data_IF_550838926610
#
_entry.id   IF_550838926610
#
_cell.length_a   1.000
_cell.length_b   1.000
_cell.length_c   1.000
_cell.angle_alpha   90.00
_cell.angle_beta   90.00
_cell.angle_gamma   90.00
#
_symmetry.space_group_name_H-M   'P 1'
#
loop_
_entity.id
_entity.type
_entity.pdbx_description
1 polymer ?
#
# COMPACT_ATOMS: atom_id res chain seq x y z
N UNK A 1 -0.54 -4.91 -4.21
CA UNK A 1 -0.92 -4.10 -4.35
C UNK A 1 -0.23 -1.99 -3.83
N UNK A 2 -0.74 -1.53 -5.16
CA UNK A 2 0.30 -0.47 -4.96
C UNK A 2 -0.67 1.19 -4.54
N UNK A 3 -0.49 1.47 -3.37
CA UNK A 3 -1.09 2.72 -2.98
C UNK A 3 0.15 3.88 -3.32
N UNK A 4 -0.76 4.55 -4.06
CA UNK A 4 -0.24 5.76 -4.87
C UNK A 4 0.94 5.17 -6.27
N UNK A 5 0.00 5.64 -7.38
CA UNK A 5 0.46 5.50 -8.85
C UNK A 5 1.71 6.60 -9.31
N UNK A 6 2.17 7.17 -8.58
CA UNK A 6 3.18 8.04 -9.04
C UNK A 6 4.04 7.61 -9.40
N UNK A 7 5.17 8.54 -9.95
CA UNK A 7 6.83 8.61 -10.54
C UNK A 7 7.49 6.82 -9.94
N UNK A 8 7.37 6.95 -8.46
CA UNK A 8 8.10 6.13 -7.85
C UNK A 8 7.10 4.44 -7.86
N UNK A 9 5.67 4.38 -7.29
CA UNK A 9 4.52 3.86 -7.74
C UNK A 9 4.77 2.66 -9.13
N UNK A 10 4.79 3.75 -10.03
CA UNK A 10 4.85 3.48 -11.24
C UNK A 10 6.49 2.35 -11.40
N UNK A 11 7.59 2.51 -10.99
CA UNK A 11 8.34 2.37 -11.61
C UNK A 11 8.67 1.05 -10.64
N UNK A 12 8.05 0.90 -9.23
CA UNK A 12 7.50 0.05 -8.40
C UNK A 12 6.35 -1.34 -9.26
N UNK A 13 5.53 -1.39 -9.65
CA UNK A 13 4.63 -1.96 -10.36
C UNK A 13 5.26 -2.44 -11.27
N UNK A 14 6.20 -1.51 -12.38
CA UNK A 14 6.99 -2.12 -12.98
C UNK A 14 7.83 -3.29 -13.09
N UNK A 15 8.50 -3.18 -12.07
CA UNK A 15 9.03 -4.42 -11.33
C UNK A 15 8.18 -5.47 -10.84
N UNK A 16 7.25 -5.42 -10.27
CA UNK A 16 6.77 -6.52 -9.83
C UNK A 16 6.06 -7.18 -10.82
N UNK A 17 5.71 -6.46 -12.54
CA UNK A 17 5.49 -7.35 -13.49
C UNK A 17 6.56 -8.02 -13.81
N UNK A 18 7.57 -7.87 -13.71
CA UNK A 18 8.67 -8.52 -14.22
C UNK A 18 9.03 -10.05 -13.26
N UNK A 19 8.25 -10.15 -11.89
CA UNK A 19 8.14 -11.18 -11.30
C UNK A 19 7.26 -12.05 -11.62
N UNK A 20 6.13 -11.47 -12.21
CA UNK A 20 4.58 -12.42 -12.73
C UNK A 20 3.54 -12.09 -11.99
N UNK A 21 3.24 -10.91 -10.92
CA UNK A 21 2.56 -10.59 -10.01
C UNK A 21 1.49 -9.75 -10.74
N UNK A 22 0.24 -10.61 -9.83
CA UNK A 22 -0.73 -9.59 -10.65
C UNK A 22 -0.78 -8.21 -9.59
N UNK A 23 -1.22 -6.84 -10.39
CA UNK A 23 -1.13 -6.00 -10.01
C UNK A 23 -2.24 -5.27 -9.75
N UNK A 24 -2.93 -4.58 -8.79
CA UNK A 24 -3.74 -3.68 -8.57
C UNK A 24 -2.93 -2.31 -7.87
N UNK A 25 -3.74 -1.02 -8.30
CA UNK A 25 -3.38 0.17 -7.64
C UNK A 25 -4.46 1.16 -7.09
N UNK A 26 -4.10 1.98 -6.31
CA UNK A 26 -5.12 3.51 -6.23
C UNK A 26 -4.44 4.58 -6.19
N UNK A 27 -4.89 5.14 -6.63
CA UNK A 27 -4.54 7.08 -7.19
C UNK A 27 -5.90 7.87 -6.85
N UNK A 28 -6.10 8.96 -6.41
CA UNK A 28 -7.09 9.97 -7.10
C UNK A 28 -7.94 9.74 -8.43
N UNK A 29 -6.75 9.56 -9.32
CA UNK A 29 -7.58 8.87 -10.89
C UNK A 29 -7.04 7.82 -11.17
N UNK A 30 -7.63 7.33 -12.22
CA UNK A 30 -7.01 5.92 -13.13
C UNK A 30 -5.55 7.05 -14.22
N UNK A 31 -5.03 5.80 -14.20
CA UNK A 31 -3.46 6.71 -15.15
C UNK A 31 -3.59 6.29 -16.59
N UNK A 32 -3.54 6.84 -17.02
CA UNK A 32 -3.18 6.10 -18.72
C UNK A 32 -2.19 5.33 -19.27
N UNK A 33 -0.93 5.75 -18.57
CA UNK A 33 0.20 4.68 -18.71
C UNK A 33 -0.08 3.54 -17.55
N UNK A 34 -1.01 2.95 -17.50
CA UNK A 34 -1.18 1.60 -16.43
C UNK A 34 -2.54 1.02 -16.86
N UNK A 35 -3.03 0.89 -18.10
CA UNK A 35 -4.34 0.09 -18.81
C UNK A 35 -4.11 -1.22 -18.07
N UNK A 36 -3.08 -1.57 -18.23
CA UNK A 36 -2.80 -2.86 -17.81
C UNK A 36 -3.09 -3.52 -16.10
N UNK A 37 -3.45 -2.17 -15.53
CA UNK A 37 -3.54 -2.47 -14.06
C UNK A 37 -5.07 -2.07 -13.55
N UNK A 38 -5.30 -3.02 -12.52
CA UNK A 38 -6.93 -2.86 -11.84
C UNK A 38 -6.50 -1.53 -11.04
N UNK A 39 -7.61 -0.91 -11.01
CA UNK A 39 -7.46 0.48 -10.42
C UNK A 39 -8.75 0.06 -9.10
N UNK A 40 -8.14 0.46 -8.12
CA UNK A 40 -9.18 0.28 -6.89
C UNK A 40 -8.79 1.41 -6.48
N UNK A 41 -10.09 2.54 -6.18
CA UNK A 41 -9.84 3.49 -5.67
C UNK A 41 -9.59 3.66 -4.27
N UNK A 42 -10.17 2.88 -3.38
CA UNK A 42 -10.25 2.75 -2.01
C UNK A 42 -9.17 1.71 -1.54
N UNK A 43 -8.12 2.21 -0.29
CA UNK A 43 -7.04 1.51 0.01
C UNK A 43 -7.21 0.46 0.63
N UNK A 44 -8.84 0.25 1.64
CA UNK A 44 -9.16 -0.96 2.15
C UNK A 44 -9.48 -2.05 1.19
N UNK A 45 -10.30 -2.21 -0.13
CA UNK A 45 -10.11 -2.74 -1.19
C UNK A 45 -9.04 -3.30 -1.87
N UNK A 46 -8.03 -2.13 -1.87
CA UNK A 46 -6.88 -3.06 -2.60
C UNK A 46 -6.03 -3.38 -1.55
N UNK A 47 -5.77 -3.04 -0.59
CA UNK A 47 -4.76 -3.84 0.84
C UNK A 47 -6.08 -5.40 0.76
N UNK A 48 -7.42 -5.21 0.95
CA UNK A 48 -7.71 -6.97 0.98
C UNK A 48 -7.18 -7.79 -0.20
N UNK A 49 -7.13 -6.59 -1.37
CA UNK A 49 -6.94 -7.63 -3.03
C UNK A 49 -4.81 -8.07 -2.92
N UNK A 50 -4.60 -7.61 -1.85
CA UNK A 50 -3.44 -7.58 -2.11
C UNK A 50 -2.32 -8.34 -0.94
N UNK A 51 -1.47 -9.14 -1.07
CA UNK A 51 -0.47 -9.73 -0.55
C UNK A 51 0.69 -8.80 -0.07
N UNK A 52 1.01 -8.03 -0.76
CA UNK A 52 1.92 -7.18 -0.68
C UNK A 52 1.42 -5.60 -1.02
N UNK A 53 1.72 -5.21 -0.06
CA UNK A 53 0.92 -3.50 -0.05
C UNK A 53 2.08 -2.31 0.17
N UNK A 54 2.55 -1.52 -1.29
CA UNK A 54 3.48 -0.89 -1.53
C UNK A 54 3.04 0.56 -1.03
N UNK A 55 3.47 1.41 0.04
CA UNK A 55 2.93 2.49 0.05
C UNK A 55 3.89 3.26 -0.81
N UNK A 56 3.48 3.99 -1.74
CA UNK A 56 3.99 5.23 -2.72
C UNK A 56 3.66 6.75 -2.55
N UNK A 57 2.68 6.67 -1.80
CA UNK A 57 2.00 8.14 -1.54
C UNK A 57 3.15 9.80 -1.19
N UNK A 58 2.60 10.45 -2.15
CA UNK A 58 3.18 11.59 -1.33
C UNK A 58 2.60 12.17 -0.11
N UNK A 59 3.27 12.74 0.95
CA UNK A 59 2.61 13.45 2.19
C UNK A 59 1.74 14.03 2.04
N UNK A 60 0.76 14.49 2.56
CA UNK A 60 -0.20 15.86 2.42
C UNK A 60 -1.21 15.46 3.55
N UNK A 61 -1.87 16.36 3.96
CA UNK A 61 -3.29 16.40 4.65
C UNK A 61 -3.98 15.21 4.53
N UNK A 62 -4.49 14.95 3.06
CA UNK A 62 -5.51 14.10 2.97
C UNK A 62 -5.02 12.86 2.91
N UNK A 63 -3.55 12.58 2.81
CA UNK A 63 -2.85 11.16 3.33
C UNK A 63 -2.82 10.71 4.28
N UNK A 64 -2.42 11.69 5.19
CA UNK A 64 -2.26 11.70 6.92
C UNK A 64 -2.73 10.35 7.21
N UNK A 65 -2.02 9.29 7.89
CA UNK A 65 -2.80 7.87 8.94
C UNK A 65 -3.89 7.25 7.56
N UNK A 66 -3.63 6.96 6.29
CA UNK A 66 -4.43 6.87 5.13
C UNK A 66 -4.09 5.40 5.21
N UNK A 67 -3.07 4.45 5.51
CA UNK A 67 -2.97 3.38 6.09
C UNK A 67 -3.34 3.48 7.64
N UNK A 68 -4.32 3.02 7.98
CA UNK A 68 -5.30 2.95 9.19
C UNK A 68 -5.26 1.40 10.05
N UNK A 69 -5.86 1.13 11.01
CA UNK A 69 -5.94 0.11 11.16
C UNK A 69 -7.12 -0.73 10.29
N UNK A 70 -7.74 -0.56 9.78
CA UNK A 70 -8.70 -0.87 8.71
C UNK A 70 -8.11 -1.06 7.27
N UNK A 71 -6.99 -0.71 6.87
CA UNK A 71 -6.43 -0.86 5.22
C UNK A 71 -5.21 -1.92 6.23
N UNK A 72 -4.87 -1.80 7.30
CA UNK A 72 -3.88 -3.01 7.83
C UNK A 72 -4.50 -4.16 8.41
N UNK A 73 -5.73 -4.22 8.98
CA UNK A 73 -6.54 -5.48 8.88
C UNK A 73 -7.22 -5.66 7.68
N UNK A 74 -7.46 -5.22 6.82
CA UNK A 74 -8.03 -5.37 5.14
C UNK A 74 -7.05 -6.42 4.24
N UNK A 75 -5.22 -6.05 4.73
CA UNK A 75 -3.97 -6.42 4.64
C UNK A 75 -3.95 -8.03 5.20
N UNK A 76 -4.17 -7.75 6.68
CA UNK A 76 -4.75 -9.19 7.31
C UNK A 76 -2.96 -10.38 7.46
N UNK A 77 -2.78 -11.09 8.09
CA UNK A 77 -2.20 -11.98 8.99
C UNK A 77 -1.22 -12.92 7.72
N UNK A 78 -1.70 -12.44 6.65
CA UNK A 78 -0.40 -12.91 5.68
C UNK A 78 0.09 -12.28 4.70
N UNK A 79 -0.25 -11.04 4.96
CA UNK A 79 0.19 -9.65 4.07
C UNK A 79 1.30 -8.91 4.72
N UNK A 80 1.98 -8.23 3.77
CA UNK A 80 2.80 -7.05 4.31
C UNK A 80 2.69 -6.09 3.54
N UNK A 81 3.26 -5.03 4.86
CA UNK A 81 3.24 -3.58 4.34
C UNK A 81 4.66 -3.20 3.88
N UNK A 82 4.84 -2.71 3.23
CA UNK A 82 5.84 -1.82 2.65
C UNK A 82 5.80 -0.23 2.72
N UNK A 83 6.61 0.71 3.48
CA UNK A 83 6.39 1.79 3.30
C UNK A 83 8.17 2.39 2.86
N UNK A 84 8.05 2.93 1.57
CA UNK A 84 9.73 3.70 0.92
C UNK A 84 8.84 5.51 0.64
N UNK A 85 7.65 5.34 1.13
CA UNK A 85 6.85 7.01 1.02
C UNK A 85 6.87 7.66 2.21
N UNK A 86 6.67 8.19 3.24
CA UNK A 86 6.50 9.36 4.17
C UNK A 86 5.65 8.43 5.46
N UNK A 87 6.74 8.52 7.08
CA UNK A 87 5.98 8.01 8.13
C UNK A 87 4.24 8.49 7.86
N UNK A 88 4.12 9.77 8.22
CA UNK A 88 3.05 10.30 8.07
C UNK A 88 1.70 9.54 7.50
N UNK A 89 2.20 9.02 6.42
CA UNK A 89 1.02 8.09 5.58
C UNK A 89 0.30 6.73 6.64
N UNK A 90 1.20 6.34 7.59
CA UNK A 90 0.74 5.20 8.08
C UNK A 90 0.24 5.58 9.49
N UNK A 91 -0.40 5.05 10.43
CA UNK A 91 -0.54 5.17 11.55
C UNK A 91 -0.03 3.97 12.01
N UNK A 92 1.28 4.83 12.69
CA UNK A 92 1.90 3.47 13.92
C UNK A 92 1.53 3.08 14.74
N UNK A 93 0.40 3.88 15.55
CA UNK A 93 0.02 2.77 16.74
C UNK A 93 -0.73 1.36 16.09
N UNK A 94 -1.50 2.07 15.18
CA UNK A 94 -1.88 0.89 14.81
C UNK A 94 -1.67 -0.19 13.81
N UNK A 95 -0.49 0.26 13.31
CA UNK A 95 0.90 -1.15 12.36
C UNK A 95 1.57 -1.50 13.87
N UNK A 96 1.93 -0.88 14.99
CA UNK A 96 2.63 -1.87 16.19
C UNK A 96 1.76 -2.41 16.38
N UNK A 97 0.69 -2.38 17.07
CA UNK A 97 -1.00 -3.05 17.56
C UNK A 97 -1.01 -4.29 16.77
N UNK A 98 -1.09 -3.83 15.40
CA UNK A 98 -1.41 -5.74 14.52
C UNK A 98 -0.33 -6.69 14.23
N UNK A 99 0.92 -5.82 14.11
CA UNK A 99 1.93 -6.74 14.40
C UNK A 99 2.22 -7.54 15.39
N UNK A 100 2.00 -7.12 17.13
CA UNK A 100 2.34 -7.05 18.10
C UNK A 100 1.20 -8.64 18.41
N UNK A 101 -0.04 -7.89 17.73
CA UNK A 101 -0.94 -9.23 17.78
C UNK A 101 -1.21 -10.19 16.58
N UNK A 102 -0.42 -10.08 16.05
CA UNK A 102 0.11 -10.96 14.50
C UNK A 102 -1.62 -10.86 13.43
N UNK A 103 -2.09 -9.71 13.46
CA UNK A 103 -2.85 -9.08 12.76
C UNK A 103 -2.99 -8.64 11.52
N UNK A 104 -1.29 -8.33 11.21
CA UNK A 104 -0.78 -8.75 10.08
C UNK A 104 0.64 -9.32 10.24
N UNK A 105 0.94 -9.38 9.02
CA UNK A 105 2.52 -10.72 9.04
C UNK A 105 3.50 -10.34 8.84
N UNK A 106 3.59 -9.11 8.12
CA UNK A 106 5.05 -8.14 8.40
C UNK A 106 5.15 -6.88 7.59
N UNK A 107 6.09 -6.32 8.16
CA UNK A 107 6.20 -4.89 7.39
C UNK A 107 7.79 -4.44 7.12
N UNK A 108 8.16 -3.87 6.49
CA UNK A 108 9.27 -3.73 6.21
C UNK A 108 9.49 -1.72 5.65
N UNK A 109 9.80 -0.93 6.23
CA UNK A 109 9.77 0.21 6.47
C UNK A 109 11.24 0.85 6.05
N UNK A 110 11.27 2.14 5.68
CA UNK A 110 12.29 3.04 5.35
C UNK A 110 12.37 4.22 5.78
N UNK A 111 11.71 4.57 6.73
CA UNK A 111 10.82 5.60 7.11
C UNK A 111 10.21 5.84 8.26
N UNK A 112 10.56 6.42 9.59
CA UNK A 112 9.82 6.23 10.74
C UNK A 112 9.58 8.28 11.38
#
# INVERSE_FOLDING_TARGET
GVLGLGRIGYEVAKRLAGFGMEIAYSDVAPKDFAADWEVLADPVALARRSDFLFVTLAASAATRHIVNSEVIAALGEEGMLINISRASNIDEDALLDALEKKGLGSAALDVF
#
